data_IF_526950806531
#
_entry.id   IF_526950806531
#
_cell.length_a   1.000
_cell.length_b   1.000
_cell.length_c   1.000
_cell.angle_alpha   90.00
_cell.angle_beta   90.00
_cell.angle_gamma   90.00
#
_symmetry.space_group_name_H-M   'P 1'
#
loop_
_entity.id
_entity.type
_entity.pdbx_description
1 polymer ?
#
# COMPACT_ATOMS: atom_id res chain seq x y z
N UNK A 1 -6.14 -17.39 9.53
CA UNK A 1 -7.54 -17.66 9.49
C UNK A 1 -8.26 -16.74 8.25
N UNK A 2 -8.16 -17.24 7.11
CA UNK A 2 -8.94 -15.78 6.38
C UNK A 2 -10.11 -16.45 6.20
N UNK A 3 -11.45 -15.49 6.98
CA UNK A 3 -12.73 -15.22 6.19
C UNK A 3 -13.33 -15.95 4.94
N UNK A 4 -13.92 -16.61 4.54
CA UNK A 4 -14.35 -17.00 3.47
C UNK A 4 -15.75 -15.85 2.89
N UNK A 5 -16.28 -16.11 1.74
CA UNK A 5 -17.36 -15.56 1.28
C UNK A 5 -18.85 -16.38 1.74
N UNK A 6 -18.46 -17.63 1.85
CA UNK A 6 -19.34 -18.05 2.66
C UNK A 6 -20.06 -18.32 4.01
N UNK A 7 -18.47 -18.01 4.80
CA UNK A 7 -19.17 -17.26 6.31
C UNK A 7 -19.46 -16.39 6.50
N UNK A 8 -19.12 -15.00 5.59
CA UNK A 8 -20.07 -13.94 5.90
C UNK A 8 -21.60 -13.66 5.62
N UNK A 9 -21.59 -14.66 4.46
CA UNK A 9 -22.94 -14.65 3.94
C UNK A 9 -24.21 -15.95 4.99
N UNK A 10 -23.31 -16.79 5.69
CA UNK A 10 -23.80 -17.69 6.71
C UNK A 10 -23.92 -16.86 8.48
N UNK A 11 -23.11 -16.01 8.48
CA UNK A 11 -22.99 -15.11 9.52
C UNK A 11 -24.68 -14.86 10.07
N UNK A 12 -24.68 -15.07 11.03
CA UNK A 12 -26.07 -14.62 12.09
C UNK A 12 -25.96 -14.14 13.06
N UNK A 13 -26.27 -12.44 13.48
CA UNK A 13 -25.99 -11.32 14.12
C UNK A 13 -27.37 -11.97 15.01
N UNK A 14 -26.45 -11.81 17.15
CA UNK A 14 -27.93 -11.81 17.93
C UNK A 14 -28.53 -9.92 17.76
N UNK A 15 -29.76 -10.09 17.64
CA UNK A 15 -30.48 -8.83 17.28
C UNK A 15 -30.59 -8.09 19.02
N UNK A 16 -29.99 -7.00 18.65
CA UNK A 16 -30.10 -5.97 20.52
C UNK A 16 -31.13 -5.41 20.99
N UNK A 17 -32.35 -5.93 21.75
CA UNK A 17 -33.09 -5.41 22.31
C UNK A 17 -33.16 -3.88 23.29
N UNK A 18 -32.57 -3.92 23.83
CA UNK A 18 -32.20 -3.25 24.81
C UNK A 18 -30.93 -1.66 25.05
N UNK A 19 -30.14 -1.78 23.38
CA UNK A 19 -29.04 -1.18 22.94
C UNK A 19 -29.68 -0.82 21.75
N UNK A 20 -29.05 0.83 21.45
CA UNK A 20 -28.82 0.88 20.44
C UNK A 20 -27.78 -0.16 19.44
N UNK A 21 -28.70 -0.72 18.42
CA UNK A 21 -28.18 -1.55 17.42
C UNK A 21 -27.83 -0.68 15.61
N UNK A 22 -27.22 -1.54 15.37
CA UNK A 22 -27.55 -1.20 13.58
C UNK A 22 -28.59 -1.75 12.82
N UNK A 23 -28.75 -1.18 12.20
CA UNK A 23 -30.30 -1.69 11.21
C UNK A 23 -30.10 -2.72 10.37
N UNK A 24 -30.59 -3.90 10.33
CA UNK A 24 -30.57 -5.13 9.72
C UNK A 24 -30.07 -4.78 8.41
N UNK A 25 -31.04 -4.06 7.66
CA UNK A 25 -31.28 -3.88 6.22
C UNK A 25 -29.64 -3.22 5.99
N UNK A 26 -29.12 -2.12 6.47
CA UNK A 26 -28.21 -1.37 6.59
C UNK A 26 -27.23 -2.29 6.29
N UNK A 27 -27.28 -3.63 7.60
CA UNK A 27 -25.85 -4.58 7.84
C UNK A 27 -25.67 -5.25 6.98
N UNK A 28 -26.80 -6.20 6.09
CA UNK A 28 -27.37 -6.93 5.02
C UNK A 28 -26.90 -6.64 3.68
N UNK A 29 -26.76 -5.14 3.71
CA UNK A 29 -26.69 -4.76 2.42
C UNK A 29 -25.02 -4.29 2.16
N UNK A 30 -24.75 -3.65 3.24
CA UNK A 30 -23.10 -4.02 3.62
C UNK A 30 -22.28 -5.01 3.17
N UNK A 31 -23.03 -6.11 3.79
CA UNK A 31 -22.40 -7.38 3.90
C UNK A 31 -22.34 -7.92 2.27
N UNK A 32 -23.41 -7.68 1.61
CA UNK A 32 -23.61 -8.47 0.20
C UNK A 32 -22.67 -7.33 -0.87
N UNK A 33 -22.22 -6.23 -0.30
CA UNK A 33 -20.51 -5.80 -0.92
C UNK A 33 -19.57 -6.23 -0.56
N UNK A 34 -19.49 -6.41 0.61
CA UNK A 34 -18.27 -7.14 1.08
C UNK A 34 -18.12 -8.59 0.71
N UNK A 35 -19.19 -8.99 0.88
CA UNK A 35 -19.20 -10.45 -0.06
C UNK A 35 -18.76 -10.68 -1.69
N UNK A 36 -19.02 -9.55 -2.23
CA UNK A 36 -18.97 -9.39 -3.55
C UNK A 36 -16.87 -8.98 -3.82
N UNK A 37 -17.12 -8.01 -2.91
CA UNK A 37 -15.32 -7.83 -2.96
C UNK A 37 -14.76 -8.71 -2.66
N UNK A 38 -14.76 -9.51 -1.35
CA UNK A 38 -14.44 -11.23 -1.28
C UNK A 38 -14.21 -11.70 -2.34
N UNK A 39 -14.96 -12.16 -2.82
CA UNK A 39 -15.33 -13.24 -4.24
C UNK A 39 -14.28 -12.69 -5.21
N UNK A 40 -14.34 -11.42 -5.45
CA UNK A 40 -13.04 -10.46 -6.93
C UNK A 40 -11.84 -10.35 -6.31
N UNK A 41 -11.72 -10.63 -4.77
CA UNK A 41 -10.42 -10.33 -4.31
C UNK A 41 -9.74 -11.79 -4.41
N UNK A 42 -10.70 -12.43 -4.12
CA UNK A 42 -10.16 -14.39 -3.82
C UNK A 42 -9.86 -14.40 -5.23
N UNK A 43 -11.01 -14.29 -6.36
CA UNK A 43 -10.56 -14.62 -7.70
C UNK A 43 -9.18 -13.53 -8.20
N UNK A 44 -9.13 -12.85 -8.16
CA UNK A 44 -7.65 -11.53 -8.87
C UNK A 44 -6.41 -12.38 -7.64
N UNK A 45 -6.94 -12.90 -6.54
CA UNK A 45 -5.62 -13.63 -5.87
C UNK A 45 -4.71 -15.18 -6.83
N UNK A 46 -6.59 -15.86 -7.01
CA UNK A 46 -5.97 -16.91 -7.26
C UNK A 46 -5.62 -17.02 -9.11
N UNK A 47 -6.20 -15.78 -10.06
CA UNK A 47 -5.46 -15.84 -10.92
C UNK A 47 -3.76 -15.52 -11.12
N UNK A 48 -3.50 -14.19 -9.87
CA UNK A 48 -2.69 -14.11 -9.67
C UNK A 48 -1.18 -14.99 -9.11
N UNK A 49 -1.72 -16.19 -8.31
CA UNK A 49 -0.84 -16.78 -7.98
C UNK A 49 -0.75 -17.90 -9.19
N UNK A 50 -2.03 -18.62 -9.82
CA UNK A 50 -1.56 -19.19 -11.35
C UNK A 50 -0.78 -18.48 -11.97
N UNK A 51 -0.78 -17.02 -12.34
CA UNK A 51 0.44 -16.41 -13.32
C UNK A 51 2.10 -16.63 -12.55
N UNK A 52 1.83 -16.50 -11.29
CA UNK A 52 2.98 -16.74 -10.80
C UNK A 52 3.74 -18.18 -10.96
N UNK A 53 2.88 -19.20 -10.23
CA UNK A 53 2.87 -20.48 -10.36
C UNK A 53 3.22 -21.10 -12.36
N UNK A 54 2.70 -20.56 -13.28
CA UNK A 54 2.68 -20.61 -14.90
C UNK A 54 3.87 -20.13 -15.11
N UNK A 55 4.66 -19.14 -14.89
CA UNK A 55 5.92 -18.44 -15.03
C UNK A 55 6.09 -17.50 -15.76
N UNK A 56 4.86 -16.83 -15.88
CA UNK A 56 4.64 -15.11 -16.10
C UNK A 56 6.16 -14.59 -15.60
N UNK A 57 7.33 -14.28 -15.72
CA UNK A 57 8.04 -14.05 -17.28
C UNK A 57 7.69 -12.52 -17.44
N UNK A 58 7.79 -11.68 -17.12
CA UNK A 58 8.14 -9.89 -17.51
C UNK A 58 7.76 -9.61 -18.72
N UNK A 59 6.67 -8.51 -18.49
CA UNK A 59 6.27 -8.15 -19.59
C UNK A 59 7.64 -7.08 -20.29
N UNK A 60 8.45 -7.88 -21.01
CA UNK A 60 9.56 -7.53 -22.03
C UNK A 60 9.37 -7.35 -23.03
N UNK A 61 7.85 -6.21 -23.29
CA UNK A 61 7.93 -5.49 -24.66
C UNK A 61 7.08 -4.48 -24.09
N UNK A 62 7.75 -3.57 -24.06
CA UNK A 62 7.56 -2.02 -24.63
C UNK A 62 9.05 -1.40 -24.29
N UNK A 63 10.26 -1.72 -25.03
CA UNK A 63 11.20 -1.28 -25.51
C UNK A 63 11.40 -0.74 -26.82
N UNK A 64 10.39 0.38 -27.10
CA UNK A 64 10.26 0.87 -28.10
C UNK A 64 11.66 1.34 -28.70
N UNK A 65 12.70 1.02 -29.56
CA UNK A 65 13.54 1.80 -30.33
C UNK A 65 13.17 2.93 -30.74
N UNK A 66 13.29 4.65 -29.76
CA UNK A 66 12.24 5.97 -30.04
C UNK A 66 14.10 5.88 -30.70
N UNK A 67 14.60 6.07 -32.06
CA UNK A 67 15.31 6.80 -32.71
C UNK A 67 15.32 7.96 -32.06
N UNK A 68 16.62 8.77 -31.46
CA UNK A 68 16.95 9.80 -31.11
C UNK A 68 17.26 10.37 -32.81
N UNK A 69 16.73 11.43 -32.43
CA UNK A 69 17.93 12.79 -33.62
C UNK A 69 17.93 13.45 -32.08
N UNK A 70 19.23 13.25 -32.02
CA UNK A 70 20.36 14.57 -31.72
C UNK A 70 20.05 16.04 -32.71
N UNK A 71 19.18 17.00 -32.42
CA UNK A 71 19.59 18.49 -32.43
C UNK A 71 19.19 19.40 -31.83
N UNK A 72 19.87 20.35 -31.27
CA UNK A 72 19.53 21.89 -30.95
C UNK A 72 19.00 22.44 -29.93
N UNK A 73 20.00 22.51 -28.75
CA UNK A 73 20.30 23.68 -28.13
C UNK A 73 20.68 24.54 -28.89
N UNK A 74 19.94 26.05 -27.81
CA UNK A 74 20.51 26.72 -27.18
C UNK A 74 20.15 27.70 -26.28
N UNK A 75 20.79 27.45 -25.09
CA UNK A 75 20.60 28.59 -24.47
C UNK A 75 21.33 29.92 -24.41
N UNK A 76 20.96 31.02 -24.52
CA UNK A 76 21.19 31.79 -23.52
C UNK A 76 20.27 33.07 -23.07
N UNK A 77 20.20 33.04 -21.33
CA UNK A 77 20.32 34.51 -20.62
C UNK A 77 18.73 35.59 -21.23
N UNK A 78 18.09 35.39 -20.17
CA UNK A 78 17.81 36.83 -19.69
C UNK A 78 16.89 36.43 -17.99
N UNK A 79 17.67 36.76 -16.89
CA UNK A 79 17.09 37.04 -15.88
C UNK A 79 17.79 38.51 -15.87
N UNK A 80 16.27 39.60 -15.72
CA UNK A 80 16.91 40.22 -14.08
C UNK A 80 16.03 39.92 -12.99
N UNK A 81 15.81 39.78 -11.81
CA UNK A 81 15.48 40.19 -10.68
C UNK A 81 16.06 42.21 -10.66
N UNK A 82 15.41 42.88 -10.43
CA UNK A 82 14.63 42.56 -8.91
C UNK A 82 13.49 43.21 -8.99
N UNK A 83 12.51 43.32 -7.50
CA UNK A 83 11.96 44.33 -6.84
C UNK A 83 10.34 44.63 -7.25
N UNK A 84 9.23 44.29 -6.80
CA UNK A 84 8.31 45.25 -5.84
C UNK A 84 7.50 44.24 -4.94
N UNK A 85 8.47 44.87 -3.46
CA UNK A 85 7.51 44.12 -2.44
C UNK A 85 7.13 45.78 -2.36
N UNK A 86 5.42 46.09 -1.97
CA UNK A 86 5.17 47.06 -1.06
C UNK A 86 3.97 45.76 -0.12
N UNK A 87 4.27 45.34 0.89
CA UNK A 87 4.35 45.79 2.64
C UNK A 87 2.87 46.54 2.35
N UNK A 88 2.12 46.69 3.27
CA UNK A 88 1.20 47.06 4.31
C UNK A 88 -0.11 47.23 3.58
N UNK A 89 -1.17 46.40 4.11
CA UNK A 89 -2.21 47.07 4.63
C UNK A 89 -2.75 45.95 5.79
N UNK A 90 -2.38 45.99 7.11
CA UNK A 90 -3.00 45.47 7.88
C UNK A 90 -3.81 46.98 8.91
N UNK A 91 -4.69 47.14 8.74
CA UNK A 91 -5.05 47.28 10.65
C UNK A 91 -6.23 46.44 11.36
N UNK A 92 -5.45 46.00 12.20
CA UNK A 92 -6.22 45.21 13.49
C UNK A 92 -7.03 46.44 14.39
N UNK A 93 -7.76 46.26 15.40
CA UNK A 93 -8.78 45.81 16.06
C UNK A 93 -10.03 45.96 16.18
N UNK A 94 -11.02 44.56 16.72
CA UNK A 94 -11.81 44.84 17.67
C UNK A 94 -12.19 43.88 18.33
N UNK A 95 -11.49 44.09 19.87
CA UNK A 95 -12.17 43.98 20.79
C UNK A 95 -13.10 42.93 21.40
N UNK A 96 -12.66 42.32 21.96
CA UNK A 96 -13.19 41.08 23.19
C UNK A 96 -14.55 41.81 23.62
N UNK A 97 -15.11 41.03 24.67
CA UNK A 97 -14.72 40.49 25.75
C UNK A 97 -15.49 39.32 26.37
N UNK A 98 -14.29 38.76 26.75
CA UNK A 98 -14.57 37.67 27.82
C UNK A 98 -15.25 37.97 29.27
N UNK A 99 -16.12 37.53 29.77
CA UNK A 99 -15.62 37.12 30.82
C UNK A 99 -15.89 35.52 31.15
N UNK A 100 -15.25 34.90 32.11
CA UNK A 100 -14.65 34.53 33.41
C UNK A 100 -15.31 32.60 34.07
N UNK A 101 -13.81 32.34 33.41
CA UNK A 101 -13.25 31.20 34.38
C UNK A 101 -14.35 29.90 35.23
N UNK A 102 -13.45 28.68 34.63
CA UNK A 102 -13.37 27.83 35.59
C UNK A 102 -12.50 26.39 34.81
N UNK A 103 -11.02 26.78 35.43
CA UNK A 103 -10.36 25.52 35.56
C UNK A 103 -10.53 24.58 36.97
N UNK A 104 -10.44 23.59 37.23
CA UNK A 104 -10.04 22.46 36.56
C UNK A 104 -10.86 21.22 37.11
N UNK A 105 -11.11 20.17 36.03
CA UNK A 105 -11.62 18.77 36.61
C UNK A 105 -10.94 18.20 35.96
N UNK A 106 -9.76 17.74 36.45
CA UNK A 106 -9.30 15.97 36.13
C UNK A 106 -10.37 14.90 36.46
N UNK A 107 -10.20 14.55 35.47
CA UNK A 107 -10.67 12.86 35.43
C UNK A 107 -10.39 12.21 34.40
N UNK A 108 -8.93 11.37 34.96
CA UNK A 108 -8.02 10.33 34.00
C UNK A 108 -8.56 9.44 34.17
N UNK A 109 -9.33 8.47 33.11
CA UNK A 109 -9.52 7.25 32.84
C UNK A 109 -9.51 7.31 31.60
N UNK A 110 -9.14 6.93 30.56
CA UNK A 110 -9.21 6.44 28.95
C UNK A 110 -9.13 4.91 29.41
N UNK A 111 -9.97 4.02 29.09
CA UNK A 111 -9.73 2.66 28.89
C UNK A 111 -8.39 2.34 27.94
N UNK A 112 -7.24 2.00 28.27
CA UNK A 112 -6.01 1.52 27.53
C UNK A 112 -6.75 0.43 26.45
N UNK A 113 -6.60 0.52 25.20
CA UNK A 113 -7.00 -0.48 24.48
C UNK A 113 -5.67 -1.26 24.38
N UNK A 114 -5.77 -2.76 25.14
CA UNK A 114 -4.67 -3.44 25.51
C UNK A 114 -4.79 -4.33 23.97
N UNK A 115 -3.71 -3.76 22.56
CA UNK A 115 -3.77 -4.28 21.66
C UNK A 115 -2.68 -5.81 21.94
N UNK A 116 -3.27 -6.76 21.61
CA UNK A 116 -2.74 -8.20 21.19
C UNK A 116 -1.03 -7.98 21.63
N UNK A 117 -0.56 -8.51 22.54
CA UNK A 117 0.78 -8.77 22.72
C UNK A 117 1.75 -9.74 21.58
N UNK A 118 1.86 -9.44 20.44
CA UNK A 118 2.20 -9.99 19.42
C UNK A 118 3.52 -10.48 20.32
N UNK A 119 4.08 -11.98 20.75
CA UNK A 119 5.20 -11.92 21.32
C UNK A 119 6.50 -12.18 20.63
N UNK A 120 7.48 -11.45 21.16
CA UNK A 120 9.01 -11.12 20.16
C UNK A 120 9.24 -11.95 19.43
N UNK A 121 8.69 -13.48 19.99
CA UNK A 121 9.19 -14.59 19.60
C UNK A 121 8.57 -14.92 18.17
N UNK A 122 7.13 -14.33 17.74
CA UNK A 122 6.71 -14.32 16.36
C UNK A 122 7.03 -14.02 16.10
N UNK A 123 7.29 -12.52 16.14
CA UNK A 123 7.93 -11.42 15.20
C UNK A 123 9.55 -12.04 14.74
N UNK A 124 10.22 -12.62 15.54
CA UNK A 124 11.55 -13.02 15.52
C UNK A 124 11.36 -14.48 14.31
N UNK A 125 10.10 -14.95 14.52
CA UNK A 125 10.07 -16.15 13.71
C UNK A 125 9.37 -15.87 12.22
N UNK A 126 9.23 -14.45 11.84
CA UNK A 126 7.95 -14.48 10.54
C UNK A 126 9.47 -13.75 10.05
N UNK A 127 10.46 -12.84 10.69
CA UNK A 127 11.73 -12.11 10.23
C UNK A 127 12.44 -13.27 9.69
N UNK A 128 12.91 -14.30 10.41
CA UNK A 128 13.77 -15.34 9.73
C UNK A 128 13.13 -15.94 8.71
N UNK A 129 11.57 -16.11 8.74
CA UNK A 129 10.87 -17.01 7.50
C UNK A 129 11.12 -15.88 6.55
N UNK A 130 11.37 -14.75 6.48
CA UNK A 130 11.16 -13.53 5.29
C UNK A 130 12.59 -13.39 4.75
N UNK A 131 13.53 -13.93 5.81
CA UNK A 131 15.49 -13.96 5.26
C UNK A 131 15.51 -14.92 4.62
N UNK A 132 14.78 -16.09 4.73
CA UNK A 132 15.13 -17.67 4.22
C UNK A 132 14.09 -17.39 2.51
N UNK A 133 12.91 -16.57 2.61
CA UNK A 133 12.34 -16.47 1.20
C UNK A 133 13.63 -15.53 0.32
N UNK A 134 13.87 -14.69 0.92
CA UNK A 134 14.66 -13.59 0.32
C UNK A 134 15.64 -14.23 -0.15
N UNK A 135 16.89 -15.20 0.33
CA UNK A 135 17.82 -16.32 0.59
C UNK A 135 17.30 -17.26 -1.09
N UNK A 136 16.50 -17.47 -1.08
CA UNK A 136 16.07 -18.65 -2.07
C UNK A 136 15.78 -17.60 -3.44
N UNK A 137 15.21 -16.63 -3.18
CA UNK A 137 14.82 -16.00 -4.67
C UNK A 137 16.06 -15.07 -4.94
N UNK A 138 16.76 -14.53 -4.02
CA UNK A 138 17.98 -14.29 -4.69
C UNK A 138 18.72 -15.43 -5.16
N UNK A 139 19.27 -16.71 -4.71
CA UNK A 139 20.15 -17.95 -5.05
C UNK A 139 19.42 -17.91 -6.43
N UNK A 140 18.08 -17.98 -6.72
CA UNK A 140 17.07 -18.54 -8.01
C UNK A 140 17.64 -17.78 -8.97
N UNK A 141 17.82 -16.57 -8.53
CA UNK A 141 17.86 -15.47 -9.69
C UNK A 141 19.54 -15.69 -10.37
N UNK A 142 20.10 -15.79 -9.03
CA UNK A 142 21.98 -15.82 -9.46
C UNK A 142 22.15 -16.99 -10.33
N UNK A 143 21.40 -18.12 -10.11
CA UNK A 143 21.35 -19.31 -11.21
C UNK A 143 20.88 -19.31 -12.27
N UNK A 144 19.86 -18.17 -12.58
CA UNK A 144 19.24 -18.09 -13.98
C UNK A 144 19.86 -17.17 -14.79
N UNK A 145 21.10 -15.97 -14.03
CA UNK A 145 21.65 -15.37 -14.66
C UNK A 145 23.24 -16.50 -14.90
N UNK A 146 23.52 -17.25 -14.22
CA UNK A 146 24.68 -17.91 -14.86
C UNK A 146 24.51 -18.90 -16.06
N UNK A 147 23.11 -19.29 -15.63
CA UNK A 147 22.98 -19.90 -17.38
C UNK A 147 22.73 -19.18 -18.20
N UNK A 148 22.10 -18.35 -18.21
CA UNK A 148 22.03 -17.30 -19.22
C UNK A 148 23.38 -16.82 -20.22
N UNK A 149 24.35 -16.63 -18.97
CA UNK A 149 25.55 -16.34 -19.14
C UNK A 149 26.34 -17.06 -19.98
N UNK A 150 26.19 -18.95 -19.08
CA UNK A 150 26.75 -19.74 -20.20
C UNK A 150 25.95 -20.45 -21.55
N UNK A 151 24.67 -20.22 -21.26
CA UNK A 151 24.39 -20.22 -22.44
C UNK A 151 24.72 -19.15 -23.78
N UNK A 152 25.03 -17.54 -23.68
CA UNK A 152 25.53 -16.89 -24.38
C UNK A 152 27.02 -17.26 -24.90
N UNK A 153 27.80 -17.36 -23.73
CA UNK A 153 29.21 -18.10 -23.86
C UNK A 153 28.85 -19.32 -25.18
N UNK A 154 28.10 -20.33 -25.01
CA UNK A 154 27.96 -21.39 -26.10
C UNK A 154 27.24 -20.77 -27.24
N UNK A 155 26.44 -20.39 -27.76
CA UNK A 155 26.29 -19.71 -28.52
C UNK A 155 27.07 -18.82 -28.97
N UNK A 156 28.11 -17.77 -28.56
CA UNK A 156 29.11 -16.82 -29.11
C UNK A 156 30.28 -18.25 -29.93
N UNK A 157 30.92 -19.39 -28.60
CA UNK A 157 31.34 -20.49 -29.75
C UNK A 157 30.97 -21.18 -30.92
N UNK A 158 29.59 -21.16 -30.63
CA UNK A 158 29.18 -21.95 -32.05
C UNK A 158 29.08 -21.04 -33.11
N UNK A 159 28.83 -20.01 -32.92
CA UNK A 159 28.85 -19.15 -34.03
C UNK A 159 30.31 -18.17 -34.77
N UNK A 160 31.15 -18.94 -34.30
CA UNK A 160 32.28 -18.50 -34.33
C UNK A 160 33.03 -19.50 -35.35
#
# INVERSE_FOLDING_TARGET
MALTPEDVVNKRFQPTKFREGYDQDEVDDFLDEVVAELRRLNQENDELRQRLSSGESAPATQAAPVSAPVASAPAPASAPAPASAPEAVEPEPVVEPEPVVAAPAAVASAPAYSAPAVSEADETSSTNSLLQLARRLHEEHVREGVEKRDALIAEGHATA
#
